data_IF_942767767570
#
_entry.id   IF_942767767570
#
_cell.length_a   1.000
_cell.length_b   1.000
_cell.length_c   1.000
_cell.angle_alpha   90.00
_cell.angle_beta   90.00
_cell.angle_gamma   90.00
#
_symmetry.space_group_name_H-M   'P 1'
#
loop_
_entity.id
_entity.type
_entity.pdbx_description
1 polymer ?
#
# COMPACT_ATOMS: atom_id res chain seq x y z
N UNK A 1 -41.93 2.88 -45.55
CA UNK A 1 -42.70 1.77 -45.49
C UNK A 1 -42.95 1.11 -44.16
N UNK A 2 -43.82 1.16 -43.68
CA UNK A 2 -44.54 0.52 -42.80
C UNK A 2 -44.66 -1.30 -43.05
N UNK A 3 -44.19 -1.69 -41.77
CA UNK A 3 -44.44 -3.43 -41.46
C UNK A 3 -44.91 -3.30 -39.76
N UNK A 4 -46.20 -3.30 -40.15
CA UNK A 4 -47.30 -3.50 -38.47
C UNK A 4 -47.16 -5.47 -39.04
N UNK A 5 -47.24 -6.08 -37.99
CA UNK A 5 -47.49 -7.71 -37.74
C UNK A 5 -48.30 -7.56 -36.60
N UNK A 6 -49.47 -7.49 -36.76
CA UNK A 6 -50.98 -7.63 -35.98
C UNK A 6 -51.36 -9.14 -35.74
N UNK A 7 -51.21 -9.82 -34.50
CA UNK A 7 -51.53 -10.96 -34.34
C UNK A 7 -53.19 -11.08 -33.66
N UNK A 8 -54.09 -11.98 -34.51
CA UNK A 8 -55.21 -11.85 -34.29
C UNK A 8 -55.06 -13.23 -32.82
N UNK A 9 -55.84 -12.70 -31.75
CA UNK A 9 -56.97 -13.64 -31.06
C UNK A 9 -58.36 -13.40 -30.40
N UNK A 10 -58.97 -14.40 -31.01
CA UNK A 10 -60.52 -14.30 -30.72
C UNK A 10 -60.43 -15.65 -29.99
N UNK A 11 -61.71 -15.68 -28.72
CA UNK A 11 -62.51 -14.97 -28.13
C UNK A 11 -62.56 -15.66 -26.83
N UNK A 12 -63.24 -14.69 -25.95
CA UNK A 12 -64.20 -15.28 -25.07
C UNK A 12 -64.83 -14.19 -23.53
N UNK A 13 -65.61 -14.07 -23.42
CA UNK A 13 -66.60 -13.58 -22.15
C UNK A 13 -66.10 -12.45 -20.94
N UNK A 14 -67.29 -11.81 -21.54
CA UNK A 14 -68.22 -11.13 -19.98
C UNK A 14 -67.01 -10.92 -18.97
N UNK A 15 -66.73 -9.51 -18.21
CA UNK A 15 -66.56 -9.09 -17.11
C UNK A 15 -66.21 -8.04 -16.38
N UNK A 16 -66.53 -6.68 -16.36
CA UNK A 16 -66.03 -5.46 -15.73
C UNK A 16 -64.85 -4.64 -16.45
N UNK A 17 -65.79 -3.46 -16.34
CA UNK A 17 -64.93 -2.56 -16.45
C UNK A 17 -63.00 -2.30 -15.68
N UNK A 18 -62.09 -2.32 -16.09
CA UNK A 18 -61.15 -1.60 -15.67
C UNK A 18 -60.48 -0.80 -16.62
N UNK A 19 -60.52 0.76 -16.28
CA UNK A 19 -59.50 1.47 -17.14
C UNK A 19 -58.05 1.56 -16.67
N UNK A 20 -57.72 0.73 -17.63
CA UNK A 20 -56.47 0.83 -17.29
C UNK A 20 -55.61 2.37 -17.96
N UNK A 21 -55.62 3.28 -17.08
CA UNK A 21 -54.74 4.46 -17.34
C UNK A 21 -53.06 4.49 -17.61
N UNK A 22 -52.87 4.40 -18.89
CA UNK A 22 -51.73 3.84 -19.10
C UNK A 22 -50.73 5.11 -18.87
N UNK A 23 -50.29 5.43 -17.76
CA UNK A 23 -49.23 6.27 -17.33
C UNK A 23 -47.70 6.74 -18.33
N UNK A 24 -47.85 7.19 -19.14
CA UNK A 24 -46.50 7.40 -19.71
C UNK A 24 -45.80 7.90 -19.12
N UNK A 25 -44.71 7.33 -18.18
CA UNK A 25 -43.54 7.75 -17.61
C UNK A 25 -42.72 8.32 -18.85
N UNK A 26 -42.14 9.50 -18.76
CA UNK A 26 -41.25 10.21 -19.81
C UNK A 26 -40.26 10.28 -19.08
N UNK A 27 -39.30 9.46 -19.54
CA UNK A 27 -37.78 9.06 -18.55
C UNK A 27 -36.97 10.54 -19.10
N UNK A 28 -36.58 12.04 -18.66
CA UNK A 28 -35.79 12.70 -19.25
C UNK A 28 -34.34 12.12 -18.83
N UNK A 29 -33.94 11.46 -19.64
CA UNK A 29 -32.63 11.44 -19.95
C UNK A 29 -31.67 12.43 -19.60
N UNK A 30 -31.43 13.46 -18.80
CA UNK A 30 -29.97 14.10 -18.70
C UNK A 30 -28.81 13.06 -19.30
N UNK A 31 -28.29 13.33 -19.95
CA UNK A 31 -27.46 13.02 -20.61
C UNK A 31 -26.13 12.94 -18.73
N UNK A 32 -25.78 12.27 -17.99
CA UNK A 32 -24.89 12.10 -17.21
C UNK A 32 -23.49 12.72 -17.71
N UNK A 33 -23.23 13.88 -17.77
CA UNK A 33 -21.43 14.05 -17.79
C UNK A 33 -20.55 14.11 -17.01
N UNK A 34 -20.27 12.98 -17.14
CA UNK A 34 -18.95 12.55 -16.40
C UNK A 34 -17.98 13.23 -16.33
N UNK A 35 -17.54 14.52 -15.08
CA UNK A 35 -16.77 15.09 -14.96
C UNK A 35 -15.53 14.48 -15.49
N UNK A 36 -14.30 15.13 -16.43
CA UNK A 36 -12.95 14.51 -16.62
C UNK A 36 -12.33 14.76 -15.43
N UNK A 37 -11.66 14.01 -15.18
CA UNK A 37 -10.50 13.64 -14.03
C UNK A 37 -9.50 14.61 -15.25
N UNK A 38 -8.82 15.59 -13.75
CA UNK A 38 -7.83 16.11 -14.33
C UNK A 38 -6.57 15.36 -13.81
N UNK A 39 -5.63 15.39 -14.79
CA UNK A 39 -4.70 13.95 -14.92
C UNK A 39 -3.60 14.96 -15.59
N UNK A 40 -2.20 14.25 -15.22
CA UNK A 40 -1.32 15.07 -15.06
C UNK A 40 -0.01 14.23 -15.69
N UNK A 41 0.92 14.55 -16.85
CA UNK A 41 1.96 14.31 -17.20
C UNK A 41 3.32 14.58 -16.78
N UNK A 42 4.29 13.47 -16.44
CA UNK A 42 5.27 14.55 -15.79
C UNK A 42 6.64 13.54 -15.11
N UNK A 43 7.27 14.12 -14.87
CA UNK A 43 8.76 13.64 -14.17
C UNK A 43 9.09 12.89 -12.92
N UNK A 44 9.50 12.49 -12.65
CA UNK A 44 9.46 11.94 -10.88
C UNK A 44 11.67 11.94 -10.97
N UNK A 45 12.20 12.85 -9.89
CA UNK A 45 13.97 12.07 -9.75
C UNK A 45 13.46 11.92 -7.83
N UNK A 46 14.75 11.78 -7.30
CA UNK A 46 14.58 11.24 -6.17
C UNK A 46 16.27 11.08 -5.85
N UNK A 47 16.88 11.61 -4.45
CA UNK A 47 17.57 11.71 -3.94
C UNK A 47 17.30 11.70 -2.68
N UNK A 48 18.78 11.20 -1.66
CA UNK A 48 19.13 10.34 -0.75
C UNK A 48 19.75 11.79 0.30
N UNK A 49 19.47 12.29 1.26
CA UNK A 49 20.22 13.48 2.37
C UNK A 49 19.86 13.00 3.85
N UNK A 50 20.18 13.68 4.23
CA UNK A 50 20.39 13.99 6.00
C UNK A 50 20.47 12.53 6.88
N UNK A 51 21.23 11.72 6.71
CA UNK A 51 21.90 10.55 7.04
C UNK A 51 22.14 10.73 8.49
N UNK A 52 20.94 9.87 9.09
CA UNK A 52 20.96 9.13 10.80
C UNK A 52 22.10 8.51 10.53
N UNK A 53 23.01 9.04 11.84
CA UNK A 53 24.78 8.05 11.98
C UNK A 53 24.80 7.71 13.38
N UNK A 54 25.90 7.17 13.41
CA UNK A 54 26.32 6.63 15.20
C UNK A 54 28.06 6.96 15.01
N UNK A 55 28.40 7.45 15.99
CA UNK A 55 30.22 6.98 16.28
C UNK A 55 30.76 6.02 15.29
N UNK A 56 31.24 6.55 14.10
CA UNK A 56 31.40 5.11 12.97
C UNK A 56 30.97 4.57 12.36
N UNK A 57 29.66 5.36 11.65
CA UNK A 57 29.25 5.16 10.48
C UNK A 57 30.16 5.34 9.52
N UNK A 58 29.90 4.62 8.86
CA UNK A 58 30.71 4.55 6.91
C UNK A 58 29.74 4.63 6.25
N UNK A 59 29.73 5.94 5.06
CA UNK A 59 28.88 5.82 3.68
C UNK A 59 29.04 7.63 3.02
N UNK A 60 28.46 6.21 1.94
CA UNK A 60 28.73 7.49 0.79
C UNK A 60 27.64 7.64 -0.08
N UNK A 61 27.42 8.76 -1.31
CA UNK A 61 26.33 9.06 -2.04
C UNK A 61 25.28 10.04 -1.54
N UNK A 62 25.27 10.57 -0.49
CA UNK A 62 24.54 11.83 -0.47
C UNK A 62 24.58 12.96 -1.24
N UNK A 63 22.95 13.30 -1.24
CA UNK A 63 22.86 13.99 -2.67
C UNK A 63 22.47 13.47 -3.70
N UNK A 64 22.91 12.08 -4.07
CA UNK A 64 22.53 11.29 -4.98
C UNK A 64 21.56 10.20 -4.64
N UNK A 65 21.12 9.74 -5.61
CA UNK A 65 20.12 8.37 -5.94
C UNK A 65 19.74 7.24 -5.61
N UNK A 66 21.43 7.24 -4.98
CA UNK A 66 22.41 5.89 -4.42
C UNK A 66 22.77 5.74 -3.09
N UNK A 67 22.44 5.51 -1.81
CA UNK A 67 23.54 5.32 -0.68
C UNK A 67 24.25 4.43 -0.35
N UNK A 68 25.23 4.19 0.18
CA UNK A 68 26.06 2.71 0.20
C UNK A 68 26.62 3.20 2.03
N UNK A 69 26.19 1.94 2.45
CA UNK A 69 26.70 1.96 4.26
C UNK A 69 26.99 0.72 4.48
N UNK A 70 28.08 0.94 5.68
CA UNK A 70 29.14 -0.09 6.43
C UNK A 70 30.30 -0.61 5.43
N UNK A 71 30.97 -1.32 6.93
CA UNK A 71 32.32 -1.71 6.07
C UNK A 71 31.95 -3.05 5.93
N UNK A 72 32.37 -3.87 4.75
CA UNK A 72 32.30 -5.34 4.70
C UNK A 72 32.40 -6.27 5.44
N UNK A 73 31.92 -7.28 6.10
CA UNK A 73 32.67 -7.86 7.50
C UNK A 73 33.86 -8.81 6.57
N UNK A 74 33.93 -9.06 5.33
CA UNK A 74 34.83 -10.05 4.90
C UNK A 74 34.99 -9.49 3.84
N UNK A 75 36.13 -10.61 2.81
CA UNK A 75 36.20 -10.17 1.31
C UNK A 75 35.49 -10.73 0.37
N UNK A 76 34.45 -11.07 0.81
CA UNK A 76 33.61 -12.05 0.30
C UNK A 76 32.07 -11.10 0.30
N UNK A 77 31.79 -10.50 1.33
CA UNK A 77 30.59 -9.28 1.95
C UNK A 77 30.74 -8.08 0.99
N UNK A 78 29.60 -7.85 0.89
CA UNK A 78 29.44 -5.91 0.24
C UNK A 78 28.72 -5.28 1.30
N UNK A 79 28.79 -3.85 0.80
CA UNK A 79 28.15 -2.89 1.77
C UNK A 79 26.62 -3.22 1.89
N UNK A 80 25.64 -2.41 1.99
CA UNK A 80 24.61 -2.00 2.27
C UNK A 80 24.29 -1.11 1.19
N UNK A 81 23.33 -1.27 0.48
CA UNK A 81 22.91 -0.04 -1.06
C UNK A 81 21.48 -0.02 -0.82
N UNK A 82 20.94 1.42 -1.37
CA UNK A 82 20.23 1.41 -1.17
C UNK A 82 19.85 2.72 -2.38
N UNK A 83 19.02 2.61 -3.33
CA UNK A 83 19.01 2.87 -4.66
C UNK A 83 17.59 3.39 -5.33
N UNK A 84 17.01 4.90 -5.80
CA UNK A 84 16.17 5.13 -6.24
C UNK A 84 15.92 5.10 -7.52
N UNK A 85 14.94 4.29 -8.01
CA UNK A 85 14.96 4.40 -9.76
C UNK A 85 13.70 5.29 -9.69
N UNK A 86 13.56 6.50 -10.17
CA UNK A 86 12.39 7.02 -10.24
C UNK A 86 11.32 6.42 -11.33
N UNK A 87 10.14 6.69 -11.77
CA UNK A 87 9.00 6.30 -12.37
C UNK A 87 8.13 7.95 -13.12
N UNK A 88 8.69 7.76 -14.06
CA UNK A 88 7.93 9.08 -14.81
C UNK A 88 6.52 8.51 -15.22
N UNK A 89 5.25 9.92 -14.97
CA UNK A 89 3.94 9.42 -14.81
C UNK A 89 3.46 10.13 -15.99
N UNK A 90 2.56 9.64 -16.77
CA UNK A 90 1.28 10.11 -18.14
C UNK A 90 0.04 9.60 -17.97
N UNK A 91 -0.76 10.79 -18.18
CA UNK A 91 -2.08 10.67 -17.69
C UNK A 91 -2.64 10.28 -16.34
N UNK A 92 -1.74 10.65 -15.38
CA UNK A 92 -1.83 10.24 -13.85
C UNK A 92 -3.11 11.21 -13.62
N UNK A 93 -4.45 10.14 -13.32
CA UNK A 93 -5.49 11.31 -12.64
C UNK A 93 -4.96 11.57 -11.07
N UNK A 94 -5.30 13.06 -10.49
CA UNK A 94 -5.42 12.84 -9.18
C UNK A 94 -6.74 12.37 -8.38
N UNK A 95 -5.93 11.97 -6.95
CA UNK A 95 -6.21 10.93 -5.88
C UNK A 95 -5.91 9.53 -6.46
N UNK A 96 -5.62 9.21 -7.91
CA UNK A 96 -4.96 8.07 -8.04
C UNK A 96 -3.59 7.41 -7.29
N UNK A 97 -3.58 6.54 -6.88
CA UNK A 97 -2.31 5.56 -6.63
C UNK A 97 -1.44 5.46 -7.67
N UNK A 98 0.01 6.00 -7.85
CA UNK A 98 0.72 5.57 -8.83
C UNK A 98 2.18 5.19 -8.04
N UNK A 99 2.98 4.28 -9.07
CA UNK A 99 4.46 4.07 -8.72
C UNK A 99 5.30 5.41 -8.96
N UNK A 100 6.07 6.20 -7.92
CA UNK A 100 6.77 6.97 -8.23
C UNK A 100 8.14 6.74 -8.34
N UNK A 101 7.99 5.04 -8.10
CA UNK A 101 9.48 4.93 -8.35
C UNK A 101 9.90 3.60 -7.42
N UNK A 102 11.11 2.82 -7.91
CA UNK A 102 11.66 1.55 -6.85
C UNK A 102 12.70 1.74 -6.11
N UNK A 103 12.88 1.25 -4.80
CA UNK A 103 13.61 1.24 -3.94
C UNK A 103 14.16 0.01 -4.10
N UNK A 104 15.21 -0.20 -4.64
CA UNK A 104 16.32 -1.08 -4.58
C UNK A 104 17.40 -1.36 -3.39
N UNK A 105 17.33 -2.66 -2.93
CA UNK A 105 18.43 -2.63 -1.85
C UNK A 105 18.57 -3.92 -1.83
N UNK A 106 19.81 -3.44 -1.45
CA UNK A 106 20.77 -4.71 -1.33
C UNK A 106 21.62 -4.99 0.01
N UNK A 107 21.22 -6.02 0.61
CA UNK A 107 21.11 -6.01 2.10
C UNK A 107 22.91 -6.81 2.16
N UNK A 108 23.72 -6.52 2.58
CA UNK A 108 24.68 -7.04 2.60
C UNK A 108 25.49 -7.30 4.23
N UNK A 109 26.17 -8.47 4.48
CA UNK A 109 27.22 -8.28 5.81
C UNK A 109 28.15 -7.14 6.14
N UNK A 110 27.94 -6.61 7.19
CA UNK A 110 28.78 -5.36 7.76
C UNK A 110 28.99 -5.56 8.93
N UNK A 111 30.33 -5.19 9.19
CA UNK A 111 30.98 -4.69 10.65
C UNK A 111 29.89 -3.73 11.77
N UNK A 112 28.98 -4.32 12.89
CA UNK A 112 28.60 -3.35 13.42
C UNK A 112 28.88 -2.09 14.52
N UNK A 113 28.34 -0.83 14.26
CA UNK A 113 29.00 -0.12 14.63
C UNK A 113 28.98 0.64 13.33
N UNK A 114 29.26 0.40 11.47
CA UNK A 114 29.39 0.92 10.83
C UNK A 114 28.45 1.46 10.06
N UNK A 115 26.85 0.77 10.47
CA UNK A 115 26.09 1.14 9.60
C UNK A 115 25.62 2.59 10.06
N UNK A 116 24.56 2.98 9.56
CA UNK A 116 23.64 4.22 9.53
C UNK A 116 22.59 3.79 9.95
N UNK A 117 21.55 4.65 10.47
CA UNK A 117 20.04 4.19 11.39
C UNK A 117 18.84 4.80 10.46
N UNK A 118 19.42 5.06 9.50
CA UNK A 118 18.11 5.89 8.08
C UNK A 118 18.82 7.09 7.45
N UNK A 119 17.87 7.48 6.25
CA UNK A 119 18.15 8.59 5.64
C UNK A 119 17.16 9.25 5.10
N UNK A 120 17.29 10.86 4.93
CA UNK A 120 16.04 11.05 4.38
C UNK A 120 15.77 10.79 2.48
N UNK A 121 14.93 10.41 2.25
CA UNK A 121 14.48 10.21 0.43
C UNK A 121 13.65 11.11 0.07
N UNK A 122 14.31 12.52 -0.67
CA UNK A 122 13.42 13.51 -1.14
C UNK A 122 13.07 12.98 -2.75
N UNK A 123 11.76 13.04 -2.83
CA UNK A 123 11.25 12.64 -4.17
C UNK A 123 10.33 13.87 -4.84
N UNK A 124 10.75 14.19 -5.90
CA UNK A 124 10.39 15.63 -6.24
C UNK A 124 9.41 15.00 -8.19
N UNK A 125 8.44 15.75 -8.01
CA UNK A 125 7.97 15.40 -9.51
C UNK A 125 7.71 16.93 -10.48
N UNK A 126 7.94 17.00 -11.03
CA UNK A 126 7.43 18.41 -12.20
C UNK A 126 6.53 18.25 -13.02
N UNK A 127 5.83 18.73 -13.74
CA UNK A 127 4.75 18.94 -14.40
C UNK A 127 4.65 20.37 -15.09
N UNK A 128 4.13 20.22 -15.91
CA UNK A 128 3.48 21.65 -16.98
C UNK A 128 1.71 21.94 -15.96
N UNK A 129 1.61 20.98 -15.28
CA UNK A 129 0.45 22.10 -14.35
C UNK A 129 0.95 21.67 -13.27
N UNK A 130 0.53 22.81 -12.58
CA UNK A 130 1.59 22.73 -10.65
C UNK A 130 1.06 21.75 -9.86
N UNK A 131 -0.32 21.78 -9.93
CA UNK A 131 -0.92 20.70 -9.39
C UNK A 131 0.05 19.31 -8.87
N UNK A 132 0.64 19.05 -10.22
CA UNK A 132 1.69 17.54 -10.23
C UNK A 132 3.12 17.51 -10.28
N UNK A 133 3.36 19.33 -9.47
CA UNK A 133 4.50 19.55 -9.68
C UNK A 133 4.96 19.72 -7.12
N UNK A 134 5.16 18.70 -7.16
CA UNK A 134 5.21 18.71 -5.55
C UNK A 134 7.13 18.19 -5.09
N UNK A 135 7.30 18.30 -3.88
CA UNK A 135 8.48 17.93 -3.41
C UNK A 135 7.97 16.50 -1.63
N UNK A 136 7.77 15.80 -1.68
CA UNK A 136 8.14 14.58 -0.76
C UNK A 136 8.78 14.25 -0.17
N UNK A 137 9.23 14.74 1.19
CA UNK A 137 10.14 14.02 1.98
C UNK A 137 9.87 12.97 2.80
N UNK A 138 10.76 11.89 2.36
CA UNK A 138 10.59 10.32 2.99
C UNK A 138 11.56 10.02 3.91
N UNK A 139 11.53 10.13 5.32
CA UNK A 139 12.22 9.66 6.30
C UNK A 139 12.50 7.77 5.95
N UNK A 140 13.24 7.39 6.07
CA UNK A 140 13.28 5.87 5.98
C UNK A 140 14.35 5.89 6.61
N UNK A 141 13.98 4.71 7.89
CA UNK A 141 14.90 4.01 8.90
C UNK A 141 15.40 2.87 8.70
N UNK A 142 16.52 2.58 8.93
CA UNK A 142 17.48 1.56 8.32
C UNK A 142 17.36 0.47 9.94
N UNK A 143 17.16 -0.66 9.81
CA UNK A 143 17.39 -2.04 11.06
C UNK A 143 18.20 -3.21 10.61
N UNK A 144 19.17 -3.13 10.90
CA UNK A 144 20.28 -4.25 10.74
C UNK A 144 20.19 -5.40 11.89
N UNK A 145 19.73 -6.56 11.63
CA UNK A 145 19.62 -7.87 11.99
C UNK A 145 20.75 -8.42 12.86
N UNK A 146 20.26 -9.01 14.00
CA UNK A 146 21.74 -10.05 13.80
C UNK A 146 21.59 -11.74 13.06
N UNK A 147 22.53 -11.59 12.08
CA UNK A 147 22.21 -13.18 11.67
C UNK A 147 22.65 -14.33 12.22
N UNK A 148 21.58 -14.81 12.26
CA UNK A 148 21.12 -16.43 12.82
C UNK A 148 20.47 -17.03 12.05
N UNK A 149 20.09 -18.63 12.24
CA UNK A 149 20.07 -19.60 11.29
C UNK A 149 18.90 -19.51 11.16
N UNK A 150 17.90 -19.07 11.16
CA UNK A 150 16.65 -18.44 10.20
C UNK A 150 17.19 -17.15 9.36
N UNK A 151 16.57 -17.25 7.79
CA UNK A 151 17.06 -16.42 7.05
C UNK A 151 16.16 -15.26 7.18
N UNK A 152 15.07 -15.34 7.63
CA UNK A 152 13.67 -14.41 7.54
C UNK A 152 14.00 -13.36 8.80
N UNK A 153 14.25 -13.85 10.42
CA UNK A 153 14.58 -13.55 10.78
C UNK A 153 16.34 -12.42 10.95
N UNK A 154 17.08 -12.92 10.54
CA UNK A 154 18.56 -12.43 9.80
C UNK A 154 18.28 -11.55 8.60
N UNK A 155 17.25 -11.22 8.06
CA UNK A 155 16.45 -10.09 6.81
C UNK A 155 16.93 -8.68 7.55
N UNK A 156 17.69 -7.42 6.89
CA UNK A 156 17.54 -6.64 7.12
C UNK A 156 16.73 -5.41 6.67
N UNK A 157 15.67 -4.62 7.31
CA UNK A 157 14.55 -3.91 6.95
C UNK A 157 14.76 -2.12 6.76
N UNK A 158 13.99 -1.75 6.16
CA UNK A 158 13.71 -0.21 5.88
C UNK A 158 12.35 -0.44 6.17
N UNK A 159 11.64 0.90 6.62
CA UNK A 159 10.27 1.25 6.74
C UNK A 159 10.74 2.77 6.84
N UNK A 160 9.25 3.07 6.60
CA UNK A 160 9.21 5.00 6.75
C UNK A 160 8.72 5.39 8.11
N UNK A 161 9.86 6.28 8.29
CA UNK A 161 9.90 6.64 10.28
C UNK A 161 8.50 7.03 10.29
N UNK A 162 7.55 7.91 9.78
CA UNK A 162 7.06 9.17 9.60
C UNK A 162 5.57 8.19 9.37
N UNK A 163 5.64 6.84 8.59
CA UNK A 163 4.61 5.91 8.33
C UNK A 163 4.82 4.41 8.71
N UNK A 164 5.03 4.34 10.28
CA UNK A 164 5.17 2.82 10.72
C UNK A 164 3.73 1.65 10.19
N UNK A 165 2.90 2.41 10.25
CA UNK A 165 2.11 1.57 9.72
C UNK A 165 1.82 0.84 8.26
N UNK A 166 2.31 1.57 7.73
CA UNK A 166 2.77 0.97 6.51
C UNK A 166 3.51 -0.38 6.06
N UNK A 167 4.33 -0.72 7.64
CA UNK A 167 5.47 -1.94 7.41
C UNK A 167 6.63 -1.66 7.34
N UNK A 168 7.59 -2.68 7.06
CA UNK A 168 8.52 -2.39 6.32
C UNK A 168 9.00 -3.73 4.81
N UNK A 169 9.91 -3.21 4.65
CA UNK A 169 10.32 -3.75 3.41
C UNK A 169 11.78 -4.80 3.42
N UNK A 170 11.96 -6.11 3.95
CA UNK A 170 12.87 -7.10 4.25
C UNK A 170 13.42 -7.61 3.39
N UNK A 171 14.90 -7.49 2.89
CA UNK A 171 15.81 -8.26 2.19
C UNK A 171 16.70 -9.05 3.00
N UNK A 172 16.87 -10.26 2.54
CA UNK A 172 17.12 -11.24 3.34
C UNK A 172 18.80 -10.92 3.32
N UNK A 173 19.99 -11.93 4.14
CA UNK A 173 20.96 -11.78 4.08
C UNK A 173 21.97 -12.21 3.01
N UNK A 174 22.68 -11.60 2.21
CA UNK A 174 23.39 -11.66 0.98
C UNK A 174 22.58 -11.25 -0.29
N UNK A 175 21.62 -10.98 -0.12
CA UNK A 175 20.69 -10.38 -1.68
C UNK A 175 20.29 -9.30 -1.82
N UNK A 176 19.52 -9.07 -2.83
CA UNK A 176 18.96 -7.86 -3.41
C UNK A 176 17.73 -8.04 -3.86
N UNK A 177 17.02 -6.87 -3.58
CA UNK A 177 15.50 -7.09 -4.33
C UNK A 177 15.07 -5.44 -4.45
N UNK A 178 13.94 -5.05 -4.75
CA UNK A 178 13.70 -3.81 -5.08
C UNK A 178 11.87 -3.88 -4.35
N UNK A 179 11.44 -3.20 -4.00
CA UNK A 179 10.15 -2.84 -3.97
C UNK A 179 9.45 -1.32 -4.46
N UNK A 180 8.32 -1.20 -4.99
CA UNK A 180 7.90 -0.06 -5.71
C UNK A 180 7.27 1.03 -4.03
N UNK A 181 7.67 2.16 -4.94
CA UNK A 181 7.27 3.50 -3.72
C UNK A 181 6.19 3.82 -4.27
N UNK A 182 4.82 3.77 -3.56
CA UNK A 182 3.10 3.92 -3.96
C UNK A 182 2.55 5.47 -3.14
N UNK A 183 2.50 6.54 -4.31
CA UNK A 183 2.26 7.94 -3.73
C UNK A 183 0.78 7.84 -4.22
N UNK A 184 0.25 9.23 -4.33
CA UNK A 184 -1.10 9.98 -4.53
C UNK A 184 -0.96 11.39 -4.98
N UNK A 185 -1.58 11.79 -5.89
CA UNK A 185 -1.09 13.20 -6.35
C UNK A 185 -2.96 13.83 -5.94
N UNK A 186 -2.81 14.54 -4.77
CA UNK A 186 -4.08 15.16 -4.03
C UNK A 186 -4.16 15.34 -2.75
N UNK A 187 -3.10 14.85 -2.20
CA UNK A 187 -2.51 14.73 -0.74
C UNK A 187 -1.42 14.62 -0.16
N UNK A 188 -0.25 14.63 -1.10
CA UNK A 188 1.67 14.31 -0.99
C UNK A 188 1.42 12.97 0.26
N UNK A 189 0.55 11.72 0.02
CA UNK A 189 0.54 11.12 0.54
C UNK A 189 1.35 9.85 0.01
N UNK A 190 2.43 9.62 0.99
CA UNK A 190 2.52 7.89 1.06
C UNK A 190 1.78 7.10 1.07
N UNK A 191 1.49 6.38 -0.30
CA UNK A 191 0.33 5.14 -0.20
C UNK A 191 1.19 4.12 0.86
N UNK A 192 2.33 3.85 0.95
CA UNK A 192 3.03 2.09 1.11
C UNK A 192 4.08 1.35 0.14
N UNK A 193 4.48 0.42 0.35
CA UNK A 193 5.30 0.03 -0.64
C UNK A 193 4.27 -0.75 -1.38
N UNK A 194 4.88 -1.26 -2.44
CA UNK A 194 4.25 -1.69 -3.62
C UNK A 194 4.56 -3.42 -3.95
N UNK A 195 4.49 -3.52 -5.15
CA UNK A 195 5.17 -5.22 -5.77
C UNK A 195 6.70 -5.00 -4.88
N UNK A 196 7.07 -6.20 -5.08
CA UNK A 196 8.23 -6.84 -4.53
C UNK A 196 8.94 -7.22 -5.34
N UNK A 197 9.97 -6.60 -6.24
CA UNK A 197 10.87 -7.83 -7.40
C UNK A 197 11.05 -9.20 -7.56
N UNK A 198 11.86 -9.26 -6.70
CA UNK A 198 11.73 -11.28 -6.20
C UNK A 198 11.36 -11.14 -4.79
N UNK A 199 10.34 -11.72 -4.94
CA UNK A 199 9.95 -12.42 -3.40
C UNK A 199 10.48 -13.55 -2.71
N UNK A 200 11.54 -13.79 -3.52
CA UNK A 200 12.50 -15.31 -2.75
C UNK A 200 13.73 -14.61 -2.51
N UNK A 201 13.65 -13.07 -2.53
CA UNK A 201 15.05 -12.23 -2.01
C UNK A 201 14.54 -11.46 -0.77
N UNK A 202 12.99 -10.69 -1.28
CA UNK A 202 12.57 -9.86 -0.20
C UNK A 202 11.41 -10.04 0.12
N UNK A 203 10.81 -8.77 1.07
CA UNK A 203 9.30 -9.86 1.54
C UNK A 203 9.03 -8.08 2.54
N UNK A 204 7.28 -8.22 2.12
CA UNK A 204 6.91 -7.12 3.26
C UNK A 204 6.26 -7.86 4.49
N UNK A 205 6.55 -6.92 5.21
CA UNK A 205 5.93 -7.49 6.73
C UNK A 205 5.34 -6.37 7.44
N UNK A 206 4.15 -6.40 7.73
CA UNK A 206 3.06 -5.41 8.43
C UNK A 206 4.16 -4.97 10.06
N UNK A 207 4.64 -5.52 10.04
CA UNK A 207 5.98 -5.27 11.70
C UNK A 207 6.95 -4.31 11.20
N UNK A 208 7.25 -2.93 11.99
CA UNK A 208 8.70 -2.15 12.01
C UNK A 208 9.68 -3.03 13.07
N UNK A 209 8.93 -3.73 13.92
CA UNK A 209 10.22 -4.78 14.93
C UNK A 209 10.79 -6.10 14.76
N UNK A 210 11.52 -7.00 14.76
CA UNK A 210 12.60 -7.79 14.94
C UNK A 210 11.60 -8.94 14.41
N UNK A 211 10.49 -8.86 14.71
CA UNK A 211 9.68 -10.00 14.27
C UNK A 211 8.33 -10.08 13.22
N UNK A 212 8.97 -10.17 12.18
CA UNK A 212 8.42 -9.77 11.21
C UNK A 212 6.49 -10.46 10.97
N UNK A 213 6.34 -11.10 11.97
CA UNK A 213 4.48 -11.88 11.78
C UNK A 213 4.23 -11.92 12.90
N UNK A 214 4.30 -10.32 14.13
CA UNK A 214 3.63 -10.55 15.14
C UNK A 214 2.59 -10.87 15.40
N UNK A 215 2.12 -12.09 16.47
CA UNK A 215 1.72 -12.62 16.57
C UNK A 215 0.09 -11.90 16.83
N UNK A 216 -0.87 -11.22 16.24
CA UNK A 216 -2.23 -10.66 16.26
C UNK A 216 -3.18 -11.41 17.72
N UNK A 217 -3.26 -10.26 18.99
CA UNK A 217 -4.25 -10.83 20.07
C UNK A 217 -5.55 -11.54 19.51
N UNK A 218 -5.59 -12.21 20.00
CA UNK A 218 -6.83 -13.30 19.92
C UNK A 218 -8.13 -11.80 20.57
N UNK A 219 -9.11 -11.24 19.43
CA UNK A 219 -10.16 -10.42 20.18
C UNK A 219 -10.60 -10.74 21.09
N UNK A 220 -10.72 -10.48 22.43
CA UNK A 220 -11.22 -10.98 23.87
C UNK A 220 -12.69 -11.21 23.74
N UNK A 221 -13.32 -10.62 22.84
CA UNK A 221 -14.79 -11.01 22.65
C UNK A 221 -15.19 -12.18 21.98
N UNK A 222 -14.70 -12.96 21.78
CA UNK A 222 -15.16 -14.47 21.46
C UNK A 222 -15.62 -15.30 23.18
N UNK A 223 -14.84 -15.17 24.22
CA UNK A 223 -15.55 -15.41 25.42
C UNK A 223 -16.37 -14.81 25.97
N UNK A 224 -16.60 -13.37 25.71
CA UNK A 224 -17.50 -12.14 26.13
C UNK A 224 -18.64 -12.61 25.51
N UNK A 225 -18.80 -13.34 24.34
CA UNK A 225 -20.62 -13.46 23.80
C UNK A 225 -21.00 -14.34 24.19
N UNK A 226 -19.75 -15.53 24.21
CA UNK A 226 -20.42 -16.60 24.96
C UNK A 226 -21.07 -17.19 26.54
N UNK A 227 -19.98 -16.29 27.31
CA UNK A 227 -20.60 -15.88 29.05
C UNK A 227 -21.84 -15.10 28.77
N UNK A 228 -22.42 -14.36 27.63
CA UNK A 228 -23.56 -13.37 27.97
C UNK A 228 -25.11 -14.74 26.67
N UNK A 229 -24.38 -15.11 26.36
CA UNK A 229 -25.80 -16.60 25.49
C UNK A 229 -25.75 -17.55 26.78
N UNK A 230 -24.85 -17.70 28.07
CA UNK A 230 -25.13 -18.78 28.71
C UNK A 230 -26.14 -18.11 30.05
N UNK A 231 -26.09 -16.93 29.92
CA UNK A 231 -27.10 -16.46 31.05
C UNK A 231 -28.63 -15.83 30.82
N UNK A 232 -28.66 -15.98 29.12
CA UNK A 232 -30.24 -15.60 28.46
C UNK A 232 -30.97 -16.97 28.44
N UNK A 233 -30.75 -17.84 28.66
CA UNK A 233 -31.35 -19.24 28.62
C UNK A 233 -32.05 -20.01 29.98
N UNK A 234 -31.40 -19.03 30.74
CA UNK A 234 -32.09 -19.72 32.26
C UNK A 234 -33.52 -19.42 33.11
N UNK A 235 -34.43 -18.57 32.14
CA UNK A 235 -35.41 -18.19 33.22
C UNK A 235 -36.67 -18.43 32.60
N UNK A 236 -37.52 -19.55 31.89
CA UNK A 236 -38.87 -19.14 31.43
C UNK A 236 -39.27 -20.84 32.14
N UNK A 237 -39.56 -20.98 32.99
CA UNK A 237 -40.41 -22.27 33.80
C UNK A 237 -41.88 -21.87 33.98
N UNK A 238 -42.47 -21.98 32.74
CA UNK A 238 -44.25 -21.75 32.81
C UNK A 238 -44.49 -22.98 33.29
N UNK A 239 -45.02 -22.27 35.35
CA UNK A 239 -45.64 -22.99 36.08
C UNK A 239 -47.79 -22.34 35.98
N UNK A 240 -47.96 -23.26 35.19
CA UNK A 240 -49.73 -22.84 35.26
C UNK A 240 -50.49 -24.29 35.24
N UNK A 241 -50.96 -24.03 36.48
CA UNK A 241 -52.24 -24.91 36.48
C UNK A 241 -52.26 -26.28 37.30
N UNK A 242 -52.82 -25.88 37.97
CA UNK A 242 -53.96 -26.68 38.79
C UNK A 242 -54.22 -26.04 40.37
#
# INVERSE_FOLDING_TARGET
MTQSSAKIIKNAREGKHYLLVAGATLAILTPFQAAQAIVGTGTVTGYFDNPITLPGSVYTGIGTNTIEWGTPFDSVSFTNQLSFTPSDFTDQPKGQDFVAGRLYYRNGTIFLGTQIDGVDLIIETTSSDPDFTQTLPLKITFVTTPNVADPIASADFIYFTDFPERGSFRVLEGEETYVEVITQFNSLDLVGFGAVGDPLKGFLSPSTGPDPFPAVPEPSSILGLLALGLLGMGSVSNKQRK
#
